data_IF_001742870191
#
_entry.id   IF_001742870191
#
_cell.length_a   1.000
_cell.length_b   1.000
_cell.length_c   1.000
_cell.angle_alpha   90.00
_cell.angle_beta   90.00
_cell.angle_gamma   90.00
#
_symmetry.space_group_name_H-M   'P 1'
#
loop_
_entity.id
_entity.type
_entity.pdbx_description
1 polymer ?
#
# COMPACT_ATOMS: atom_id res chain seq x y z
N UNK A 1 36.91 -17.13 11.97
CA UNK A 1 35.88 -16.65 11.02
C UNK A 1 36.17 -17.46 9.67
N UNK A 2 35.08 -18.19 9.00
CA UNK A 2 34.73 -19.28 8.27
C UNK A 2 33.78 -18.49 7.36
N UNK A 3 33.96 -18.64 6.03
CA UNK A 3 33.51 -17.95 5.10
C UNK A 3 32.20 -19.17 4.59
N UNK A 4 31.13 -19.31 4.21
CA UNK A 4 29.89 -19.92 4.02
C UNK A 4 29.64 -19.77 2.66
N UNK A 5 30.06 -18.92 2.05
CA UNK A 5 29.37 -18.62 0.19
C UNK A 5 28.59 -17.95 0.07
N UNK A 6 27.55 -18.56 -0.98
CA UNK A 6 25.93 -17.93 -1.47
C UNK A 6 25.32 -18.90 -2.12
N UNK A 7 24.33 -18.71 -2.58
CA UNK A 7 23.97 -19.67 -3.47
C UNK A 7 23.76 -18.90 -4.89
N UNK A 8 25.31 -18.13 -5.37
CA UNK A 8 25.66 -17.76 -5.99
C UNK A 8 25.37 -16.48 -6.56
N UNK A 9 24.82 -15.54 -5.48
CA UNK A 9 24.66 -14.26 -5.51
C UNK A 9 25.54 -13.77 -4.88
N UNK A 10 25.13 -12.46 -4.81
CA UNK A 10 26.74 -11.27 -4.09
C UNK A 10 26.75 -11.58 -2.49
N UNK A 11 25.69 -12.11 -1.70
CA UNK A 11 25.88 -11.68 -0.25
C UNK A 11 25.16 -13.25 0.23
N UNK A 12 25.24 -13.17 1.32
CA UNK A 12 24.52 -14.20 2.51
C UNK A 12 24.48 -13.34 3.82
N UNK A 13 23.74 -13.79 4.40
CA UNK A 13 23.24 -13.59 5.96
C UNK A 13 22.83 -14.91 6.95
N UNK A 14 23.93 -15.10 7.80
CA UNK A 14 23.52 -16.42 8.92
C UNK A 14 22.95 -15.77 9.99
N UNK A 15 21.51 -16.32 10.08
CA UNK A 15 20.54 -16.37 11.14
C UNK A 15 20.34 -17.19 12.56
N UNK A 16 21.18 -18.82 12.35
CA UNK A 16 20.71 -19.20 13.39
C UNK A 16 22.10 -20.37 12.93
N UNK A 17 22.80 -20.84 14.39
CA UNK A 17 23.75 -21.69 14.01
C UNK A 17 23.49 -23.15 15.43
N UNK A 18 23.72 -24.06 14.97
CA UNK A 18 23.31 -25.50 16.19
C UNK A 18 25.15 -25.52 16.43
N UNK A 19 24.83 -26.74 17.52
CA UNK A 19 26.30 -27.23 18.10
C UNK A 19 26.50 -28.61 17.31
N UNK A 20 26.12 -28.86 16.07
CA UNK A 20 26.63 -29.41 14.74
C UNK A 20 27.76 -28.45 13.81
N UNK A 21 27.60 -27.13 14.30
CA UNK A 21 27.76 -26.04 13.31
C UNK A 21 26.96 -26.07 11.91
N UNK A 22 26.13 -26.65 11.78
CA UNK A 22 24.99 -26.39 10.99
C UNK A 22 24.46 -24.92 11.09
N UNK A 23 24.91 -23.64 9.81
CA UNK A 23 23.93 -22.62 9.70
C UNK A 23 22.72 -22.12 9.01
N UNK A 24 22.08 -21.57 9.56
CA UNK A 24 20.84 -21.23 8.72
C UNK A 24 20.76 -19.44 8.51
N UNK A 25 20.17 -19.33 7.30
CA UNK A 25 19.66 -17.97 6.94
C UNK A 25 19.45 -17.94 6.13
N UNK A 26 19.78 -16.66 5.18
CA UNK A 26 19.16 -16.28 3.85
C UNK A 26 20.23 -15.89 2.86
N UNK A 27 20.37 -16.17 1.13
CA UNK A 27 21.29 -16.01 0.55
C UNK A 27 21.22 -15.47 -0.64
N UNK A 28 21.73 -14.61 -1.56
CA UNK A 28 21.27 -14.09 -2.98
C UNK A 28 21.51 -15.29 -3.74
N UNK A 29 20.83 -16.23 -4.60
CA UNK A 29 20.74 -16.84 -6.32
C UNK A 29 21.73 -15.82 -7.02
N UNK A 30 21.65 -16.74 -7.93
CA UNK A 30 22.44 -15.75 -9.50
C UNK A 30 21.65 -15.02 -9.93
N UNK A 31 20.39 -15.27 -10.10
CA UNK A 31 18.90 -14.24 -10.76
C UNK A 31 18.75 -13.22 -9.94
N UNK A 32 19.26 -12.74 -8.21
CA UNK A 32 19.43 -11.85 -7.67
C UNK A 32 18.15 -11.85 -6.70
N UNK A 33 17.33 -13.44 -6.69
CA UNK A 33 16.45 -13.31 -5.26
C UNK A 33 17.30 -14.21 -3.95
N UNK A 34 16.33 -13.62 -2.88
CA UNK A 34 16.63 -14.11 -1.94
C UNK A 34 15.83 -15.36 -1.58
N UNK A 35 16.86 -16.60 -0.96
CA UNK A 35 16.25 -18.16 -0.63
C UNK A 35 17.34 -18.47 0.47
N UNK A 36 16.20 -19.13 1.71
CA UNK A 36 16.78 -19.75 2.63
C UNK A 36 17.64 -20.37 2.32
N UNK A 37 18.58 -20.55 3.31
CA UNK A 37 19.89 -21.73 3.39
C UNK A 37 19.91 -22.12 4.52
N UNK A 38 20.47 -23.97 4.44
CA UNK A 38 21.22 -23.96 5.53
C UNK A 38 22.74 -24.55 4.84
N UNK A 39 23.54 -25.16 5.68
CA UNK A 39 24.85 -25.44 5.63
C UNK A 39 24.97 -26.63 6.48
N UNK A 40 26.02 -27.75 5.83
CA UNK A 40 26.28 -29.10 6.41
C UNK A 40 27.02 -28.83 7.73
N UNK A 41 27.05 -29.88 8.49
CA UNK A 41 28.45 -29.57 10.10
C UNK A 41 29.31 -28.74 9.78
N UNK A 42 29.58 -28.29 10.53
CA UNK A 42 31.00 -27.03 10.46
C UNK A 42 30.98 -25.97 9.66
N UNK A 43 29.38 -25.78 8.93
CA UNK A 43 29.13 -24.57 8.30
C UNK A 43 29.71 -25.11 6.44
N UNK A 44 30.03 -26.11 6.38
CA UNK A 44 30.24 -26.91 4.97
C UNK A 44 29.30 -27.12 3.92
N UNK A 45 29.03 -26.50 3.12
CA UNK A 45 28.53 -26.16 1.45
C UNK A 45 27.11 -25.81 1.95
N UNK A 46 27.34 -24.61 1.31
CA UNK A 46 25.62 -24.28 1.58
C UNK A 46 24.62 -24.72 0.43
N UNK A 47 23.39 -25.16 0.81
CA UNK A 47 22.60 -25.53 0.09
C UNK A 47 21.01 -24.33 0.60
N UNK A 48 20.18 -24.73 -1.00
CA UNK A 48 18.97 -24.21 -0.60
C UNK A 48 18.13 -25.02 -0.24
N UNK A 49 17.42 -24.40 0.98
CA UNK A 49 16.45 -24.99 1.67
C UNK A 49 15.05 -25.23 0.82
N UNK A 50 15.08 -24.88 0.24
CA UNK A 50 14.26 -24.64 -0.96
C UNK A 50 14.03 -25.76 -1.82
N UNK A 51 15.38 -26.77 -1.89
CA UNK A 51 15.39 -27.66 -2.54
C UNK A 51 15.63 -29.09 -2.08
N UNK A 52 15.26 -28.81 -0.76
CA UNK A 52 15.30 -29.55 0.43
C UNK A 52 13.97 -30.17 0.95
N UNK A 53 13.13 -28.92 0.75
CA UNK A 53 11.82 -29.28 1.15
C UNK A 53 10.80 -29.86 -0.03
N UNK A 54 9.18 -30.81 -0.11
CA UNK A 54 8.26 -30.54 -1.45
C UNK A 54 7.71 -29.50 -0.88
N UNK A 55 7.68 -28.25 -1.46
CA UNK A 55 6.82 -27.22 -1.14
C UNK A 55 5.32 -26.91 -2.20
N UNK A 56 4.24 -26.46 -1.44
CA UNK A 56 3.51 -26.02 -2.62
C UNK A 56 3.82 -25.67 -3.75
N UNK A 57 3.45 -25.73 -5.06
CA UNK A 57 3.52 -24.61 -5.56
C UNK A 57 3.47 -23.27 -5.90
N UNK A 58 4.46 -22.14 -5.88
CA UNK A 58 4.24 -20.72 -5.53
C UNK A 58 4.83 -20.52 -3.86
N UNK A 59 5.12 -21.58 -3.42
CA UNK A 59 5.75 -21.26 -2.18
C UNK A 59 7.03 -21.31 -2.08
N UNK A 60 7.69 -20.25 -1.92
CA UNK A 60 9.20 -20.20 -1.68
C UNK A 60 9.50 -19.39 -0.33
N UNK A 61 10.54 -20.24 0.48
CA UNK A 61 11.52 -20.07 1.77
C UNK A 61 12.38 -19.11 1.09
N UNK A 62 12.21 -17.89 1.88
CA UNK A 62 12.99 -16.82 1.83
C UNK A 62 13.96 -16.52 3.10
N UNK A 63 13.94 -16.91 4.13
CA UNK A 63 14.28 -16.87 5.16
C UNK A 63 14.40 -17.99 6.32
N UNK A 64 15.82 -18.51 6.72
CA UNK A 64 15.57 -19.43 8.15
C UNK A 64 16.29 -18.33 8.93
N UNK A 65 14.85 -18.30 9.67
CA UNK A 65 15.26 -17.11 11.04
C UNK A 65 15.94 -18.21 12.36
N UNK A 66 15.91 -19.37 12.49
CA UNK A 66 16.48 -20.11 13.69
C UNK A 66 16.57 -21.66 13.33
N UNK A 67 17.54 -21.99 13.93
CA UNK A 67 17.94 -23.45 13.77
C UNK A 67 18.14 -24.07 15.33
N UNK A 68 17.32 -25.31 15.78
CA UNK A 68 17.44 -25.95 16.97
C UNK A 68 19.15 -27.07 17.15
N UNK A 69 19.23 -27.93 18.44
CA UNK A 69 20.48 -28.60 18.30
C UNK A 69 19.86 -30.15 17.70
N UNK A 70 18.43 -30.10 17.18
CA UNK A 70 17.37 -31.09 16.90
C UNK A 70 17.92 -31.12 15.30
N UNK A 71 18.08 -29.87 14.62
CA UNK A 71 18.10 -29.90 13.25
C UNK A 71 16.78 -28.95 12.54
N UNK A 72 16.01 -28.86 13.79
CA UNK A 72 14.70 -28.29 13.08
C UNK A 72 14.75 -26.76 12.94
N UNK A 73 14.13 -26.27 11.65
CA UNK A 73 14.39 -24.79 11.51
C UNK A 73 12.88 -24.33 11.34
N UNK A 74 13.23 -23.15 11.82
CA UNK A 74 12.20 -21.92 11.47
C UNK A 74 12.11 -21.26 10.36
N UNK A 75 11.71 -21.19 9.45
CA UNK A 75 11.67 -20.39 8.10
C UNK A 75 10.37 -19.90 8.10
N UNK A 76 10.52 -18.34 7.24
CA UNK A 76 9.60 -17.83 6.14
C UNK A 76 9.72 -18.07 5.10
N UNK A 77 7.94 -18.04 4.24
CA UNK A 77 7.50 -18.20 3.21
C UNK A 77 6.80 -17.29 2.88
N UNK A 78 6.79 -17.15 1.56
CA UNK A 78 5.93 -16.02 0.68
C UNK A 78 4.97 -16.83 -0.33
N UNK A 79 3.67 -16.46 0.31
CA UNK A 79 2.98 -17.15 -0.43
C UNK A 79 2.06 -16.49 -1.53
N UNK A 80 2.39 -16.76 -2.76
CA UNK A 80 1.70 -15.46 -3.46
C UNK A 80 -0.18 -15.99 -4.16
N UNK A 81 -0.89 -15.53 -3.17
CA UNK A 81 -1.76 -15.73 -3.42
C UNK A 81 -2.67 -15.34 -5.34
N UNK A 82 -2.93 -16.22 -6.13
CA UNK A 82 -3.56 -15.43 -7.45
C UNK A 82 -5.10 -15.17 -7.04
N UNK A 83 -5.41 -15.20 -6.10
CA UNK A 83 -6.81 -14.46 -6.00
C UNK A 83 -6.84 -13.35 -5.33
N UNK A 84 -6.13 -12.94 -4.56
CA UNK A 84 -6.11 -11.53 -4.29
C UNK A 84 -6.07 -10.99 -4.94
N UNK A 85 -5.38 -10.86 -6.44
CA UNK A 85 -5.35 -10.06 -7.20
C UNK A 85 -6.57 -10.10 -7.92
N UNK A 86 -7.19 -10.67 -7.93
CA UNK A 86 -8.45 -11.11 -9.14
C UNK A 86 -9.53 -10.40 -7.89
N UNK A 87 -9.61 -10.34 -6.51
CA UNK A 87 -10.67 -10.01 -5.96
C UNK A 87 -10.54 -8.26 -5.55
N UNK A 88 -8.73 -7.96 -6.00
CA UNK A 88 -8.98 -6.53 -5.96
C UNK A 88 -9.31 -5.98 -6.97
N UNK A 89 -9.25 -6.73 -8.26
CA UNK A 89 -9.52 -5.88 -9.86
C UNK A 89 -10.97 -6.28 -10.08
N UNK A 90 -11.44 -7.29 -9.39
CA UNK A 90 -13.05 -6.89 -9.61
C UNK A 90 -13.92 -6.05 -8.24
N UNK A 91 -13.11 -5.86 -7.37
CA UNK A 91 -13.78 -3.97 -6.26
C UNK A 91 -13.56 -3.25 -6.94
N UNK A 92 -12.17 -3.18 -7.93
CA UNK A 92 -11.58 -1.92 -8.55
C UNK A 92 -12.90 -1.94 -9.88
N UNK A 93 -13.08 -2.93 -10.42
CA UNK A 93 -14.25 -2.88 -11.63
C UNK A 93 -15.52 -2.41 -10.78
N UNK A 94 -15.66 -3.07 -9.60
CA UNK A 94 -17.22 -2.69 -8.82
C UNK A 94 -17.14 -1.11 -8.62
N UNK A 95 -16.19 -0.91 -8.15
CA UNK A 95 -16.32 0.70 -7.91
C UNK A 95 -16.65 1.38 -8.59
N UNK A 96 -15.86 1.16 -10.27
CA UNK A 96 -15.53 1.86 -11.43
C UNK A 96 -17.18 1.92 -12.11
N UNK A 97 -17.67 0.90 -11.76
CA UNK A 97 -19.26 0.67 -12.51
C UNK A 97 -20.28 1.69 -11.42
N UNK A 98 -20.20 2.23 -10.11
CA UNK A 98 -21.11 3.06 -9.50
C UNK A 98 -21.53 4.02 -10.30
N UNK A 99 -22.34 4.71 -10.73
CA UNK A 99 -23.02 6.34 -11.09
C UNK A 99 -22.34 7.10 -10.12
N UNK A 100 -21.59 7.76 -10.39
CA UNK A 100 -21.34 9.24 -9.51
C UNK A 100 -22.58 10.16 -9.89
N UNK A 101 -23.36 10.29 -8.68
CA UNK A 101 -24.22 11.11 -8.32
C UNK A 101 -23.85 12.48 -8.66
N UNK A 102 -24.05 13.41 -9.91
CA UNK A 102 -23.86 14.82 -10.02
C UNK A 102 -24.78 15.42 -8.67
N UNK A 103 -23.93 16.11 -8.09
CA UNK A 103 -24.48 17.35 -7.19
C UNK A 103 -25.68 17.87 -7.75
N UNK A 104 -26.94 17.94 -7.40
CA UNK A 104 -28.11 19.06 -7.83
C UNK A 104 -27.47 20.36 -7.45
N UNK A 105 -27.46 21.07 -7.89
CA UNK A 105 -27.37 22.74 -7.42
C UNK A 105 -28.97 22.94 -6.95
N UNK A 106 -29.05 23.32 -5.73
CA UNK A 106 -30.36 24.23 -5.40
C UNK A 106 -30.48 25.25 -6.05
N UNK A 107 -31.03 25.53 -7.01
CA UNK A 107 -31.10 27.35 -7.49
C UNK A 107 -31.76 27.95 -5.97
N UNK A 108 -30.62 28.82 -6.04
CA UNK A 108 -30.85 30.23 -4.81
C UNK A 108 -32.82 30.83 -5.17
N UNK A 109 -33.20 30.46 -4.47
CA UNK A 109 -35.04 31.11 -4.26
C UNK A 109 -34.54 32.69 -4.15
N UNK A 110 -34.88 33.32 -5.63
CA UNK A 110 -34.53 34.52 -5.92
C UNK A 110 -34.71 35.57 -5.33
N UNK A 111 -34.24 36.57 -4.05
CA UNK A 111 -35.06 37.57 -3.44
C UNK A 111 -33.62 38.48 -3.41
N UNK A 112 -33.27 39.58 -4.35
CA UNK A 112 -32.81 40.91 -4.48
C UNK A 112 -31.82 41.26 -5.99
N UNK A 113 -33.14 41.47 -6.78
CA UNK A 113 -32.57 42.65 -7.86
C UNK A 113 -33.19 43.70 -7.62
N UNK A 114 -32.62 45.22 -6.64
CA UNK A 114 -32.97 46.03 -6.38
C UNK A 114 -31.57 46.63 -6.72
N UNK A 115 -32.08 48.02 -7.07
CA UNK A 115 -30.96 48.93 -7.84
C UNK A 115 -29.92 49.29 -8.53
N UNK A 116 -30.11 49.88 -9.94
CA UNK A 116 -29.49 50.44 -10.23
C UNK A 116 -30.31 51.79 -10.79
N UNK A 117 -30.33 53.23 -10.14
CA UNK A 117 -30.97 54.06 -10.56
C UNK A 117 -29.78 54.74 -11.23
N UNK A 118 -30.08 55.48 -12.69
CA UNK A 118 -29.54 56.22 -13.70
C UNK A 118 -30.89 57.70 -14.03
N UNK A 119 -30.76 58.41 -13.67
CA UNK A 119 -31.26 59.67 -13.67
C UNK A 119 -31.04 60.61 -14.59
N UNK A 120 -32.50 61.00 -15.51
CA UNK A 120 -33.05 62.13 -16.19
C UNK A 120 -34.13 62.70 -16.10
N UNK A 121 -33.56 64.05 -15.16
CA UNK A 121 -34.50 64.95 -14.30
C UNK A 121 -35.84 65.31 -16.16
N UNK A 122 -37.06 65.43 -15.14
CA UNK A 122 -38.10 66.66 -15.67
C UNK A 122 -38.86 67.48 -14.36
N UNK A 123 -38.96 68.86 -14.17
CA UNK A 123 -38.90 69.37 -13.41
C UNK A 123 -40.53 69.64 -12.84
N UNK A 124 -40.63 70.22 -11.81
CA UNK A 124 -42.20 70.05 -11.22
C UNK A 124 -42.86 71.66 -11.32
N UNK A 125 -43.03 71.92 -10.87
CA UNK A 125 -44.29 71.81 -9.54
C UNK A 125 -45.80 72.23 -9.98
N UNK A 126 -46.67 71.61 -8.91
CA UNK A 126 -48.00 72.78 -8.19
C UNK A 126 -48.97 71.57 -7.07
N UNK A 127 -48.92 71.87 -5.94
CA UNK A 127 -48.81 73.55 -5.25
C UNK A 127 -49.48 72.97 -3.91
N UNK A 128 -48.61 73.64 -3.05
CA UNK A 128 -49.96 74.26 -1.67
C UNK A 128 -50.68 73.41 -0.77
N UNK A 129 -50.62 73.00 0.55
CA UNK A 129 -50.32 74.08 1.70
C UNK A 129 -50.46 72.80 2.75
N UNK A 130 -49.06 73.42 4.01
CA UNK A 130 -49.57 74.26 5.01
C UNK A 130 -50.54 73.77 5.66
N UNK A 131 -50.27 73.63 6.91
CA UNK A 131 -49.18 74.21 7.99
C UNK A 131 -49.17 73.11 9.27
N UNK A 132 -47.88 73.37 10.04
CA UNK A 132 -47.82 73.14 11.13
C UNK A 132 -47.98 71.70 12.15
N UNK A 133 -47.67 71.31 13.31
CA UNK A 133 -45.99 72.14 13.78
C UNK A 133 -46.16 71.18 15.64
N UNK A 134 -45.32 70.28 15.68
CA UNK A 134 -44.69 69.86 17.30
C UNK A 134 -46.17 69.66 18.34
N UNK A 135 -46.07 68.77 19.15
CA UNK A 135 -44.93 68.14 19.75
C UNK A 135 -44.73 66.49 19.10
#
# INVERSE_FOLDING_TARGET
MRDLGTLGGTNSEANGVNDAGQVVGYSHTVEGATYAFITGPNGAGMRDLNSLVDLPPGVILTEAIDINNAGQIIALSVIPEPEIYVLILAGLALIGLIPRRKKMNAEPLGWLDVLVASSTTTKPPARRNCWKLSL
#
